data_IF_659794699456
#
_entry.id   IF_659794699456
#
_cell.length_a   1.000
_cell.length_b   1.000
_cell.length_c   1.000
_cell.angle_alpha   90.00
_cell.angle_beta   90.00
_cell.angle_gamma   90.00
#
_symmetry.space_group_name_H-M   'P 1'
#
loop_
_entity.id
_entity.type
_entity.pdbx_description
1 polymer ?
#
# COMPACT_ATOMS: atom_id res chain seq x y z
N UNK A 1 -12.72 -38.35 17.10
CA UNK A 1 -13.53 -39.21 18.11
C UNK A 1 -12.60 -39.24 19.14
N UNK A 2 -12.77 -38.57 20.46
CA UNK A 2 -11.80 -39.14 21.31
C UNK A 2 -12.61 -40.24 22.57
N UNK A 3 -11.64 -40.98 22.34
CA UNK A 3 -12.57 -42.16 23.27
C UNK A 3 -11.56 -42.11 24.65
N UNK A 4 -12.49 -41.97 25.82
CA UNK A 4 -12.25 -42.03 27.05
C UNK A 4 -12.60 -43.19 27.68
N UNK A 5 -11.81 -43.33 28.59
CA UNK A 5 -11.56 -44.32 29.93
C UNK A 5 -13.00 -44.35 30.95
N UNK A 6 -13.52 -45.41 30.87
CA UNK A 6 -14.55 -45.03 32.31
C UNK A 6 -13.71 -44.44 33.76
N UNK A 7 -12.46 -44.62 33.71
CA UNK A 7 -11.71 -44.73 35.08
C UNK A 7 -11.91 -43.34 35.94
N UNK A 8 -12.67 -43.38 36.99
CA UNK A 8 -13.14 -42.34 37.82
C UNK A 8 -11.90 -41.45 37.69
N UNK A 9 -11.50 -39.93 38.12
CA UNK A 9 -10.81 -38.83 38.13
C UNK A 9 -9.32 -39.10 37.32
N UNK A 10 -10.21 -39.78 36.20
CA UNK A 10 -8.68 -39.13 35.06
C UNK A 10 -9.03 -37.31 34.67
N UNK A 11 -7.88 -36.84 34.26
CA UNK A 11 -7.57 -35.96 33.37
C UNK A 11 -7.29 -35.83 31.93
N UNK A 12 -7.89 -35.30 31.35
CA UNK A 12 -7.33 -34.90 29.98
C UNK A 12 -7.33 -33.33 29.93
N UNK A 13 -6.26 -32.86 29.29
CA UNK A 13 -5.71 -31.59 29.47
C UNK A 13 -5.31 -31.20 27.54
N UNK A 14 -5.60 -30.59 27.01
CA UNK A 14 -5.27 -29.50 26.00
C UNK A 14 -4.92 -28.52 25.88
N UNK A 15 -3.60 -28.89 26.32
CA UNK A 15 -2.89 -27.51 26.39
C UNK A 15 -2.69 -26.39 25.55
N UNK A 16 -2.77 -26.85 24.23
CA UNK A 16 -2.88 -25.28 23.02
C UNK A 16 -4.62 -24.74 23.52
N UNK A 17 -5.21 -25.18 23.70
CA UNK A 17 -6.58 -24.05 24.38
C UNK A 17 -6.84 -24.48 25.95
N UNK A 18 -5.78 -24.80 26.47
CA UNK A 18 -5.84 -24.97 27.99
C UNK A 18 -7.12 -25.17 28.80
N UNK A 19 -7.99 -25.80 27.97
CA UNK A 19 -8.78 -26.84 28.57
C UNK A 19 -8.62 -28.07 29.41
N UNK A 20 -9.20 -28.42 30.55
CA UNK A 20 -9.44 -29.42 31.00
C UNK A 20 -10.36 -30.22 31.50
N UNK A 21 -10.68 -31.58 31.14
CA UNK A 21 -11.71 -32.49 31.02
C UNK A 21 -11.72 -33.67 32.21
N UNK A 22 -12.74 -33.11 33.33
CA UNK A 22 -12.77 -34.14 34.18
C UNK A 22 -13.58 -35.23 34.41
N UNK A 23 -13.33 -36.59 34.65
CA UNK A 23 -13.97 -37.41 34.89
C UNK A 23 -14.79 -37.78 35.97
N UNK A 24 -15.91 -36.88 36.38
CA UNK A 24 -16.21 -36.75 37.92
C UNK A 24 -17.03 -37.63 38.44
N UNK A 25 -17.58 -38.41 37.83
CA UNK A 25 -18.64 -39.78 38.36
C UNK A 25 -18.47 -41.04 37.24
N UNK A 26 -18.43 -42.36 37.38
CA UNK A 26 -18.48 -43.03 36.22
C UNK A 26 -20.42 -43.94 36.70
N UNK A 27 -20.83 -44.33 36.45
CA UNK A 27 -21.90 -45.63 36.30
C UNK A 27 -21.83 -46.14 35.24
N UNK A 28 -22.37 -47.37 35.40
CA UNK A 28 -23.22 -48.55 34.08
C UNK A 28 -23.84 -47.93 33.14
N UNK A 29 -24.26 -47.05 33.23
CA UNK A 29 -25.48 -46.05 32.49
C UNK A 29 -25.42 -44.61 32.09
N UNK A 30 -24.39 -43.80 32.65
CA UNK A 30 -24.00 -42.40 32.57
C UNK A 30 -22.55 -42.05 33.45
N UNK A 31 -21.78 -41.10 32.46
CA UNK A 31 -20.32 -40.71 32.47
C UNK A 31 -20.71 -39.19 33.12
N UNK A 32 -20.52 -38.42 34.75
CA UNK A 32 -20.39 -37.21 34.39
C UNK A 32 -19.56 -36.31 34.25
N UNK A 33 -19.02 -35.38 33.60
CA UNK A 33 -18.10 -35.07 32.55
C UNK A 33 -17.45 -33.35 33.22
N UNK A 34 -16.98 -33.11 33.93
CA UNK A 34 -16.44 -31.64 34.36
C UNK A 34 -15.86 -31.09 33.04
N UNK A 35 -15.82 -30.02 32.34
CA UNK A 35 -14.88 -29.10 32.06
C UNK A 35 -14.58 -28.17 32.21
N UNK A 36 -13.45 -27.70 32.31
CA UNK A 36 -13.07 -26.68 33.18
C UNK A 36 -11.78 -25.80 31.34
N UNK A 37 -12.16 -24.59 31.66
CA UNK A 37 -11.76 -23.73 30.31
C UNK A 37 -11.49 -22.44 30.73
N UNK A 38 -10.35 -21.19 29.84
CA UNK A 38 -10.20 -20.31 30.45
C UNK A 38 -11.35 -19.51 29.98
N UNK A 39 -11.55 -18.26 30.57
CA UNK A 39 -13.02 -17.66 30.61
C UNK A 39 -12.84 -17.08 28.79
N UNK A 40 -12.11 -17.01 28.38
CA UNK A 40 -12.10 -16.74 26.93
C UNK A 40 -12.78 -17.50 25.90
N UNK A 41 -12.82 -18.25 26.46
CA UNK A 41 -13.69 -19.76 25.47
C UNK A 41 -14.56 -19.76 26.05
N UNK A 42 -15.67 -19.40 24.92
CA UNK A 42 -17.05 -19.49 25.05
C UNK A 42 -17.37 -20.77 25.01
N UNK A 43 -18.15 -21.74 26.15
CA UNK A 43 -18.85 -22.60 26.06
C UNK A 43 -20.25 -22.29 25.80
N UNK A 44 -20.95 -22.79 24.45
CA UNK A 44 -22.45 -22.71 24.43
C UNK A 44 -22.81 -23.98 23.91
N UNK A 45 -24.09 -23.77 24.26
CA UNK A 45 -25.24 -25.30 24.58
C UNK A 45 -25.79 -25.51 23.06
N UNK A 46 -25.68 -26.24 22.86
CA UNK A 46 -26.68 -26.39 21.46
C UNK A 46 -27.94 -25.85 20.94
N UNK A 47 -28.98 -25.92 21.94
CA UNK A 47 -29.69 -25.40 22.22
C UNK A 47 -30.03 -22.95 21.77
N UNK A 48 -28.57 -23.20 22.20
CA UNK A 48 -28.32 -21.46 22.17
C UNK A 48 -27.82 -20.75 20.81
N UNK A 49 -27.17 -22.08 20.29
CA UNK A 49 -26.33 -21.72 18.96
C UNK A 49 -27.43 -21.61 17.55
N UNK A 50 -28.20 -21.61 18.08
CA UNK A 50 -29.14 -21.30 16.77
C UNK A 50 -29.73 -19.98 16.59
N UNK A 51 -29.78 -19.20 17.76
CA UNK A 51 -29.99 -17.85 18.36
C UNK A 51 -29.09 -16.91 18.11
N UNK A 52 -27.62 -17.43 17.93
CA UNK A 52 -26.42 -16.79 17.60
C UNK A 52 -26.15 -16.95 16.43
N UNK A 53 -26.36 -16.19 15.58
CA UNK A 53 -25.61 -15.76 14.29
C UNK A 53 -23.97 -16.44 14.67
N UNK A 54 -23.50 -17.16 13.41
CA UNK A 54 -22.42 -17.21 13.76
C UNK A 54 -21.44 -16.62 13.56
N UNK A 55 -20.17 -16.29 14.37
CA UNK A 55 -19.66 -14.90 14.88
C UNK A 55 -19.02 -15.13 13.15
N UNK A 56 -19.19 -13.57 12.34
CA UNK A 56 -19.05 -12.92 11.21
C UNK A 56 -17.87 -13.98 10.65
N UNK A 57 -17.85 -14.74 9.50
CA UNK A 57 -16.78 -15.17 9.11
C UNK A 57 -16.29 -14.51 8.48
N UNK A 58 -14.58 -13.94 8.66
CA UNK A 58 -14.02 -13.12 7.92
C UNK A 58 -14.48 -13.28 6.52
N UNK A 59 -14.85 -12.05 5.75
CA UNK A 59 -15.32 -11.90 4.18
C UNK A 59 -14.47 -12.88 3.53
N UNK A 60 -14.91 -13.17 2.80
CA UNK A 60 -14.05 -14.63 1.82
C UNK A 60 -13.07 -13.91 0.92
N UNK A 61 -12.94 -12.12 0.70
CA UNK A 61 -12.47 -11.16 0.54
C UNK A 61 -11.33 -10.97 1.32
N UNK A 62 -11.36 -10.66 2.23
CA UNK A 62 -10.58 -10.98 4.19
C UNK A 62 -9.47 -11.87 3.84
N UNK A 63 -10.18 -13.04 3.22
CA UNK A 63 -9.15 -14.37 3.40
C UNK A 63 -8.03 -14.63 2.57
N UNK A 64 -8.70 -14.21 0.94
CA UNK A 64 -8.06 -14.08 -0.02
C UNK A 64 -6.97 -13.48 -0.02
N UNK A 65 -7.39 -11.75 0.43
CA UNK A 65 -6.15 -10.79 0.70
C UNK A 65 -5.13 -11.91 1.15
N UNK A 66 -5.52 -12.36 2.26
CA UNK A 66 -4.26 -12.26 3.37
C UNK A 66 -3.60 -13.72 3.00
N UNK A 67 -4.32 -14.53 2.23
CA UNK A 67 -3.29 -15.58 1.94
C UNK A 67 -2.95 -15.28 0.49
N UNK A 68 -2.73 -14.15 -0.44
CA UNK A 68 -2.40 -13.68 -1.37
C UNK A 68 -0.94 -13.10 -1.18
N UNK A 69 -1.08 -12.18 -0.19
CA UNK A 69 0.14 -11.73 0.83
C UNK A 69 1.12 -12.66 1.17
N UNK A 70 0.68 -13.71 1.91
CA UNK A 70 1.22 -14.77 2.30
C UNK A 70 2.11 -15.15 1.82
N UNK A 71 1.19 -15.53 0.25
CA UNK A 71 2.38 -16.20 -0.82
C UNK A 71 3.34 -14.91 -1.59
N UNK A 72 3.14 -13.78 -0.98
CA UNK A 72 4.23 -13.09 -1.62
C UNK A 72 5.09 -12.76 -0.63
N UNK A 73 4.95 -13.17 0.95
CA UNK A 73 6.15 -12.67 1.99
C UNK A 73 6.83 -13.82 1.47
N UNK A 74 6.59 -15.01 0.97
CA UNK A 74 7.56 -16.50 1.01
C UNK A 74 7.99 -16.30 -0.04
N UNK A 75 7.31 -15.52 -1.55
CA UNK A 75 8.22 -15.84 -2.32
C UNK A 75 9.26 -14.81 -2.49
N UNK A 76 9.22 -13.56 -1.78
CA UNK A 76 9.99 -12.79 -1.80
C UNK A 76 11.31 -13.48 -0.80
N UNK A 77 11.25 -14.33 0.26
CA UNK A 77 11.76 -15.03 1.51
C UNK A 77 13.07 -16.10 0.52
N UNK A 78 12.34 -16.82 -0.36
CA UNK A 78 12.40 -17.73 -1.27
C UNK A 78 13.30 -17.16 -2.19
N UNK A 79 13.16 -15.64 -2.82
CA UNK A 79 13.92 -15.37 -3.95
C UNK A 79 15.30 -14.89 -3.28
N UNK A 80 15.26 -14.03 -1.84
CA UNK A 80 16.36 -13.59 -1.23
C UNK A 80 17.22 -14.82 -0.52
N UNK A 81 16.61 -15.99 -0.31
CA UNK A 81 17.91 -17.44 0.18
C UNK A 81 17.96 -17.83 -1.57
N UNK A 82 17.77 -17.76 -2.20
CA UNK A 82 17.69 -18.48 -3.61
C UNK A 82 19.57 -17.36 -4.46
N UNK A 83 18.99 -16.18 -3.89
CA UNK A 83 20.27 -15.13 -4.75
C UNK A 83 21.61 -15.53 -3.39
N UNK A 84 21.37 -15.91 -1.99
CA UNK A 84 22.21 -15.87 -1.13
C UNK A 84 23.10 -16.97 -1.55
N UNK A 85 22.51 -18.10 -2.47
CA UNK A 85 23.00 -19.32 -3.02
C UNK A 85 23.83 -19.26 -4.22
N UNK A 86 23.33 -18.11 -4.79
CA UNK A 86 24.21 -17.60 -6.06
C UNK A 86 23.20 -18.22 -7.28
N UNK A 87 21.79 -18.89 -6.92
CA UNK A 87 20.91 -19.05 -7.79
C UNK A 87 19.93 -17.74 -8.49
N UNK A 88 20.42 -16.64 -9.66
CA UNK A 88 20.11 -15.63 -9.66
C UNK A 88 18.94 -15.94 -10.62
N UNK A 89 19.08 -16.67 -11.05
CA UNK A 89 17.60 -17.28 -12.53
C UNK A 89 16.51 -17.85 -11.32
N UNK A 90 16.88 -18.48 -10.18
CA UNK A 90 15.19 -19.24 -9.90
C UNK A 90 14.99 -18.02 -8.62
N UNK A 91 15.60 -17.06 -8.41
CA UNK A 91 15.37 -15.86 -7.65
C UNK A 91 14.56 -14.46 -8.39
N UNK A 92 15.38 -13.99 -9.36
CA UNK A 92 14.83 -13.42 -10.75
C UNK A 92 13.30 -14.09 -10.90
N UNK A 93 13.01 -15.58 -11.62
CA UNK A 93 11.58 -16.30 -11.44
C UNK A 93 10.46 -16.44 -10.40
N UNK A 94 10.90 -16.17 -9.43
CA UNK A 94 10.55 -16.03 -8.12
C UNK A 94 9.90 -14.67 -7.40
N UNK A 95 10.62 -13.73 -7.47
CA UNK A 95 10.31 -12.32 -7.81
C UNK A 95 9.47 -12.19 -8.45
N UNK A 96 9.52 -12.57 -9.63
CA UNK A 96 8.54 -12.23 -10.88
C UNK A 96 6.70 -12.81 -10.38
N UNK A 97 6.71 -14.20 -9.75
CA UNK A 97 5.59 -14.54 -9.77
C UNK A 97 5.20 -13.38 -8.68
N UNK A 98 6.14 -13.26 -7.58
CA UNK A 98 5.26 -12.23 -6.47
C UNK A 98 4.65 -10.95 -7.29
N UNK A 99 5.53 -10.41 -7.52
CA UNK A 99 5.05 -8.85 -8.73
C UNK A 99 4.01 -9.72 -9.51
N UNK A 100 3.41 -10.72 -10.22
CA UNK A 100 2.00 -11.00 -11.07
C UNK A 100 2.02 -11.24 -10.00
N UNK A 101 1.59 -12.20 -8.63
CA UNK A 101 0.69 -11.76 -7.71
C UNK A 101 -0.18 -11.03 -6.96
N UNK A 102 0.99 -9.84 -6.76
CA UNK A 102 0.79 -8.25 -6.41
C UNK A 102 -0.03 -7.68 -7.51
N UNK A 103 0.35 -7.70 -8.95
CA UNK A 103 -0.49 -6.88 -10.10
C UNK A 103 -1.81 -7.36 -9.81
N UNK A 104 -1.91 -8.71 -9.76
CA UNK A 104 -3.46 -9.41 -9.72
C UNK A 104 -4.51 -8.85 -9.05
N UNK A 105 -3.93 -8.97 -7.33
CA UNK A 105 -4.43 -8.00 -6.11
C UNK A 105 -4.78 -6.99 -6.82
N UNK A 106 -3.64 -6.03 -7.32
CA UNK A 106 -3.82 -4.58 -7.87
C UNK A 106 -5.22 -4.54 -8.91
N UNK A 107 -5.44 -5.03 -9.23
CA UNK A 107 -5.61 -4.97 -10.91
C UNK A 107 -7.56 -5.33 -10.05
N UNK A 108 -7.85 -6.56 -9.09
CA UNK A 108 -9.03 -6.57 -8.63
C UNK A 108 -9.33 -5.55 -7.66
N UNK A 109 -8.74 -4.77 -7.09
CA UNK A 109 -9.27 -4.12 -6.60
C UNK A 109 -8.92 -2.27 -6.51
N UNK A 110 -8.75 -2.28 -7.48
CA UNK A 110 -8.69 -1.05 -7.91
C UNK A 110 -9.71 -0.52 -8.97
N UNK A 111 -10.82 0.70 -8.53
CA UNK A 111 -11.55 1.45 -9.70
C UNK A 111 -10.93 1.77 -10.71
N UNK A 112 -11.39 1.31 -11.95
CA UNK A 112 -11.06 1.85 -13.62
C UNK A 112 -10.79 3.60 -13.05
N UNK A 113 -9.29 4.16 -14.31
CA UNK A 113 -8.64 4.99 -13.68
C UNK A 113 -10.11 6.02 -14.46
N UNK A 114 -10.25 6.89 -13.47
CA UNK A 114 -11.64 7.80 -13.90
C UNK A 114 -11.47 9.19 -14.42
N UNK A 115 -10.18 9.56 -14.51
CA UNK A 115 -9.51 11.10 -14.69
C UNK A 115 -8.25 10.72 -15.42
N UNK A 116 -8.36 11.21 -17.00
CA UNK A 116 -6.97 11.08 -17.55
C UNK A 116 -6.04 12.19 -17.39
N UNK A 117 -4.99 12.18 -16.91
CA UNK A 117 -3.81 12.41 -16.15
C UNK A 117 -2.66 12.80 -17.11
N UNK A 118 -1.70 13.85 -17.41
CA UNK A 118 -0.67 14.05 -17.76
C UNK A 118 0.23 14.73 -16.91
N UNK A 119 1.31 13.87 -16.31
CA UNK A 119 2.12 14.85 -15.06
C UNK A 119 3.65 14.54 -15.97
N UNK A 120 4.65 15.94 -15.84
CA UNK A 120 5.86 16.16 -16.01
C UNK A 120 6.56 15.54 -14.62
N UNK A 121 7.49 14.97 -14.52
CA UNK A 121 7.88 14.43 -12.75
C UNK A 121 9.73 15.29 -13.51
N UNK A 122 10.28 15.92 -12.26
CA UNK A 122 11.33 16.38 -12.07
C UNK A 122 12.24 15.77 -11.23
N UNK A 123 13.37 14.97 -11.30
CA UNK A 123 13.67 14.05 -10.23
C UNK A 123 15.50 13.90 -10.78
N UNK A 124 15.84 13.67 -10.20
CA UNK A 124 17.71 13.86 -10.61
C UNK A 124 17.93 12.44 -10.67
N UNK A 125 17.57 11.44 -9.39
CA UNK A 125 18.07 10.36 -9.37
C UNK A 125 16.90 9.54 -10.64
N UNK A 126 17.62 8.76 -11.60
CA UNK A 126 16.55 7.86 -12.08
C UNK A 126 15.90 6.76 -11.90
N UNK A 127 16.21 6.26 -10.83
CA UNK A 127 15.45 5.12 -10.29
C UNK A 127 13.95 5.76 -9.43
N UNK A 128 14.37 6.65 -8.70
CA UNK A 128 13.48 7.13 -7.58
C UNK A 128 12.36 8.49 -9.01
N UNK A 129 13.24 8.65 -10.48
CA UNK A 129 11.89 9.47 -11.03
C UNK A 129 11.20 8.13 -12.04
N UNK A 130 12.20 6.67 -12.31
CA UNK A 130 11.06 6.02 -12.87
C UNK A 130 9.89 5.39 -12.06
N UNK A 131 10.46 5.43 -10.74
CA UNK A 131 9.18 4.89 -9.40
C UNK A 131 7.99 5.69 -9.32
N UNK A 132 8.41 7.17 -9.46
CA UNK A 132 7.76 7.96 -9.45
C UNK A 132 6.44 7.84 -10.85
N UNK A 133 7.25 7.85 -11.43
CA UNK A 133 6.37 7.53 -13.21
C UNK A 133 5.67 6.26 -12.93
N UNK A 134 5.80 5.13 -12.74
CA UNK A 134 5.31 4.07 -12.58
C UNK A 134 4.41 4.13 -11.75
N UNK A 135 4.65 4.69 -10.48
CA UNK A 135 3.30 5.06 -10.04
C UNK A 135 2.33 6.00 -10.18
N UNK A 136 2.46 6.63 -10.82
CA UNK A 136 1.60 7.56 -11.70
C UNK A 136 0.92 6.89 -12.67
N UNK A 137 1.38 6.38 -13.34
CA UNK A 137 1.04 5.49 -14.66
C UNK A 137 0.52 4.09 -14.10
N UNK A 138 0.54 3.33 -12.84
CA UNK A 138 -0.41 2.82 -12.51
C UNK A 138 -2.30 3.24 -12.26
N UNK A 139 -1.63 4.23 -11.93
CA UNK A 139 -3.31 5.21 -11.71
C UNK A 139 -3.60 5.89 -13.40
N UNK A 140 -3.36 5.42 -14.29
CA UNK A 140 -3.53 5.80 -15.81
C UNK A 140 -2.86 7.27 -15.84
N UNK A 141 -2.34 8.03 -15.66
CA UNK A 141 -1.22 9.50 -15.84
C UNK A 141 -0.46 9.18 -16.48
N UNK A 142 -0.33 9.76 -17.95
CA UNK A 142 0.31 9.72 -18.93
C UNK A 142 1.70 10.64 -18.22
N UNK A 143 3.16 9.93 -18.29
CA UNK A 143 4.48 10.54 -17.71
C UNK A 143 5.42 11.41 -18.28
N UNK A 144 5.58 12.26 -18.56
CA UNK A 144 7.01 12.98 -19.15
C UNK A 144 7.85 13.11 -17.87
N UNK A 145 8.94 12.41 -18.58
CA UNK A 145 10.23 12.33 -17.52
C UNK A 145 11.69 13.93 -18.02
N UNK A 146 11.87 14.62 -16.77
CA UNK A 146 13.11 15.39 -16.71
C UNK A 146 13.79 15.24 -16.16
N UNK A 147 15.24 14.87 -15.91
CA UNK A 147 16.31 15.10 -15.09
C UNK A 147 16.69 15.94 -14.63
N UNK A 148 16.42 16.89 -14.93
CA UNK A 148 16.85 18.18 -14.57
C UNK A 148 16.10 19.30 -14.36
N UNK A 149 15.88 20.79 -13.97
CA UNK A 149 15.18 21.35 -14.14
C UNK A 149 15.08 22.26 -15.80
N UNK A 150 16.29 21.86 -16.36
CA UNK A 150 16.55 22.51 -17.69
C UNK A 150 15.67 21.66 -18.56
N UNK A 151 15.66 20.02 -18.69
CA UNK A 151 14.88 19.32 -19.37
C UNK A 151 13.52 19.89 -19.34
N UNK A 152 13.06 20.15 -18.05
CA UNK A 152 11.74 20.17 -17.56
C UNK A 152 11.07 21.65 -17.72
N UNK A 153 12.30 22.92 -18.17
CA UNK A 153 11.63 23.70 -19.33
C UNK A 153 12.11 23.38 -20.45
N UNK A 154 12.97 23.03 -21.09
CA UNK A 154 12.83 22.88 -22.31
C UNK A 154 11.33 21.99 -22.85
N UNK A 155 11.24 20.99 -22.29
CA UNK A 155 9.86 20.47 -22.79
C UNK A 155 8.40 21.43 -22.99
N UNK A 156 8.48 22.29 -21.31
CA UNK A 156 7.70 23.41 -21.01
C UNK A 156 7.30 23.97 -22.71
N UNK A 157 8.68 24.69 -22.97
CA UNK A 157 8.89 25.48 -23.72
C UNK A 157 9.13 25.10 -25.32
N UNK A 158 9.01 23.80 -25.86
CA UNK A 158 8.92 22.52 -26.76
C UNK A 158 7.03 22.99 -26.90
N UNK A 159 6.21 23.36 -26.66
CA UNK A 159 4.85 23.09 -26.28
C UNK A 159 4.24 22.23 -25.36
N UNK A 160 5.19 21.42 -24.82
CA UNK A 160 4.46 20.36 -23.39
C UNK A 160 3.31 21.32 -22.60
N UNK A 161 2.43 20.30 -22.30
CA UNK A 161 0.93 20.95 -21.28
C UNK A 161 0.51 19.58 -20.15
N UNK A 162 1.66 19.09 -19.49
CA UNK A 162 1.79 18.31 -18.43
C UNK A 162 -0.09 19.17 -17.77
N UNK A 163 -0.41 18.43 -17.01
CA UNK A 163 -1.87 19.02 -16.31
C UNK A 163 -1.20 19.00 -14.66
N UNK A 164 -0.37 18.29 -14.15
CA UNK A 164 0.71 18.85 -12.93
C UNK A 164 2.12 18.59 -13.22
N UNK A 165 2.98 19.27 -12.62
CA UNK A 165 4.78 19.28 -12.59
C UNK A 165 4.69 18.58 -11.11
N UNK A 166 5.20 17.59 -10.71
CA UNK A 166 6.20 17.20 -9.62
C UNK A 166 7.81 17.58 -9.62
N UNK A 167 8.01 18.30 -8.65
CA UNK A 167 9.68 18.22 -8.65
C UNK A 167 10.33 18.55 -7.50
N UNK A 168 11.35 17.36 -7.49
CA UNK A 168 12.30 17.60 -6.20
C UNK A 168 13.04 18.74 -6.04
N UNK A 169 12.85 19.46 -4.91
CA UNK A 169 13.82 20.43 -4.19
C UNK A 169 14.96 20.30 -3.99
N UNK A 170 15.32 18.87 -3.74
CA UNK A 170 16.29 18.41 -2.94
C UNK A 170 17.61 18.12 -4.28
N UNK A 171 17.21 18.94 -5.57
CA UNK A 171 18.43 18.16 -6.47
C UNK A 171 19.99 18.72 -6.60
N UNK A 172 21.13 18.00 -6.15
CA UNK A 172 22.24 18.48 -6.44
C UNK A 172 22.39 19.29 -7.28
N UNK A 173 22.21 19.26 -8.73
CA UNK A 173 23.09 19.64 -9.86
C UNK A 173 22.40 20.70 -10.48
N UNK A 174 20.73 20.89 -9.99
CA UNK A 174 20.48 21.72 -10.92
C UNK A 174 18.84 22.44 -9.42
N UNK A 175 18.41 23.30 -9.45
CA UNK A 175 17.92 23.98 -8.23
C UNK A 175 16.04 23.24 -8.51
N UNK A 176 15.54 22.54 -7.90
CA UNK A 176 14.11 22.66 -7.90
C UNK A 176 13.24 23.59 -7.36
N UNK A 177 13.92 24.66 -6.93
CA UNK A 177 13.41 25.94 -6.15
C UNK A 177 13.10 27.09 -7.42
N UNK A 178 14.34 27.04 -8.19
CA UNK A 178 15.18 28.01 -9.31
C UNK A 178 13.75 27.46 -10.45
N UNK A 179 13.69 25.92 -10.88
CA UNK A 179 12.85 25.27 -11.85
C UNK A 179 11.43 26.05 -11.91
N UNK A 180 11.07 25.84 -10.32
CA UNK A 180 9.58 26.59 -9.60
C UNK A 180 9.56 27.96 -10.22
N UNK A 181 10.58 28.95 -9.57
CA UNK A 181 10.80 30.18 -9.62
C UNK A 181 10.30 30.79 -11.49
N UNK A 182 10.77 29.63 -11.98
CA UNK A 182 10.76 29.99 -14.05
C UNK A 182 9.49 29.90 -14.28
N UNK A 183 9.29 28.40 -13.78
CA UNK A 183 7.77 28.05 -14.30
C UNK A 183 6.75 29.14 -13.66
N UNK A 184 6.53 29.55 -12.92
CA UNK A 184 6.12 30.66 -12.51
C UNK A 184 6.06 31.70 -12.98
N UNK A 185 7.33 32.36 -13.50
CA UNK A 185 7.92 33.63 -13.95
C UNK A 185 7.13 33.45 -15.47
N UNK A 186 6.42 32.36 -15.62
CA UNK A 186 5.90 32.32 -16.97
C UNK A 186 4.30 32.21 -17.21
N UNK A 187 3.57 33.22 -17.59
CA UNK A 187 1.93 33.69 -17.55
C UNK A 187 1.17 32.14 -18.16
N UNK A 188 2.12 31.60 -19.32
CA UNK A 188 1.08 30.41 -19.86
C UNK A 188 1.29 29.39 -19.12
N UNK A 189 2.15 29.10 -17.63
CA UNK A 189 1.75 28.04 -16.70
C UNK A 189 1.22 29.01 -15.47
N UNK A 190 0.98 29.99 -15.26
CA UNK A 190 0.18 30.25 -14.03
C UNK A 190 -0.96 29.74 -13.41
N UNK A 191 -1.50 28.96 -14.00
CA UNK A 191 -2.58 27.60 -13.41
C UNK A 191 -2.22 26.58 -13.50
N UNK A 192 -0.76 26.46 -13.89
CA UNK A 192 0.04 24.90 -13.60
C UNK A 192 0.03 24.38 -12.41
N UNK A 193 -0.64 23.13 -11.61
CA UNK A 193 -0.35 22.52 -10.47
C UNK A 193 1.28 22.36 -10.07
N UNK A 194 1.96 22.88 -9.37
CA UNK A 194 2.98 22.46 -9.03
C UNK A 194 3.31 21.70 -7.78
N UNK A 195 3.56 20.63 -7.51
CA UNK A 195 3.84 19.69 -6.15
C UNK A 195 5.32 19.58 -6.17
N UNK A 196 5.55 19.96 -5.11
CA UNK A 196 7.10 19.89 -4.37
C UNK A 196 6.96 17.81 -3.55
N UNK A 197 7.98 17.39 -4.82
CA UNK A 197 8.40 15.53 -3.97
C UNK A 197 9.70 15.85 -3.25
N UNK A 198 9.83 16.00 -1.89
CA UNK A 198 10.91 16.13 -1.34
C UNK A 198 11.14 15.55 -0.38
N UNK A 199 12.51 15.14 0.96
CA UNK A 199 12.44 14.68 2.29
C UNK A 199 12.84 16.29 3.07
N UNK A 200 13.03 17.49 2.16
CA UNK A 200 13.22 18.12 3.28
C UNK A 200 12.10 19.44 3.01
N UNK A 201 11.25 19.99 3.58
CA UNK A 201 10.48 20.72 3.61
C UNK A 201 10.82 22.24 2.77
N UNK A 202 10.31 22.60 1.71
CA UNK A 202 10.35 23.24 0.40
C UNK A 202 10.67 24.98 1.16
N UNK A 203 9.52 24.99 2.68
CA UNK A 203 9.84 26.16 3.14
C UNK A 203 10.77 26.53 3.38
N UNK A 204 11.86 25.66 4.27
CA UNK A 204 13.31 25.72 4.57
C UNK A 204 14.20 26.30 3.55
N UNK A 205 13.69 25.61 2.17
CA UNK A 205 13.75 26.13 1.15
C UNK A 205 14.02 27.77 0.34
N UNK A 206 13.28 28.66 1.53
CA UNK A 206 12.51 30.05 1.11
C UNK A 206 11.50 29.61 -0.26
N UNK A 207 11.04 28.61 -0.12
CA UNK A 207 9.90 28.20 -1.38
C UNK A 207 8.81 28.82 -0.81
N UNK A 208 7.88 29.83 -0.99
CA UNK A 208 6.95 30.27 -0.80
C UNK A 208 5.40 29.15 -1.16
N UNK A 209 4.46 29.09 -0.28
CA UNK A 209 3.14 27.81 -0.59
C UNK A 209 2.06 28.88 -1.68
N UNK A 210 1.69 28.42 -2.25
CA UNK A 210 0.17 29.24 -3.35
C UNK A 210 1.35 29.44 -4.91
N UNK A 211 0.11 30.43 -5.40
CA UNK A 211 0.67 31.18 -6.52
C UNK A 211 2.06 31.45 -6.81
N UNK A 212 2.79 31.80 -6.22
CA UNK A 212 4.27 32.04 -6.85
C UNK A 212 5.13 31.24 -5.96
N UNK A 213 4.84 30.22 -5.54
CA UNK A 213 5.40 28.76 -5.13
C UNK A 213 4.79 27.44 -5.56
N UNK A 214 4.78 26.45 -4.71
CA UNK A 214 4.16 25.24 -4.85
C UNK A 214 2.85 25.25 -4.07
N UNK A 215 1.90 24.54 -5.08
CA UNK A 215 0.31 24.17 -4.53
C UNK A 215 0.51 23.13 -3.42
N UNK A 216 1.19 22.04 -3.55
CA UNK A 216 1.19 21.19 -2.88
C UNK A 216 2.68 20.40 -2.77
N UNK A 217 2.94 19.94 -1.16
CA UNK A 217 4.38 19.69 -0.88
C UNK A 217 3.97 17.83 -0.22
N UNK A 218 4.67 16.71 -0.74
CA UNK A 218 4.92 15.49 -0.26
C UNK A 218 6.06 15.36 0.19
N UNK A 219 6.11 14.75 1.42
CA UNK A 219 7.74 14.21 2.08
C UNK A 219 8.05 12.46 1.73
N UNK A 220 9.02 12.32 1.28
CA UNK A 220 9.69 11.26 1.12
C UNK A 220 10.01 10.23 2.60
N UNK A 221 9.25 9.50 2.93
CA UNK A 221 8.97 8.28 1.64
C UNK A 221 7.19 8.83 1.50
N UNK A 222 7.07 8.57 0.11
CA UNK A 222 5.46 8.82 -0.42
C UNK A 222 4.65 8.25 -0.20
N UNK A 223 3.30 8.64 0.07
CA UNK A 223 2.37 8.01 0.18
C UNK A 223 1.77 8.34 -0.68
N UNK A 224 1.39 7.03 -1.82
CA UNK A 224 0.72 6.85 -3.45
C UNK A 224 -0.89 7.42 -3.08
N UNK A 225 -1.45 7.45 -2.15
CA UNK A 225 -2.70 7.25 -2.45
C UNK A 225 -2.83 8.97 -2.01
N UNK A 226 -2.07 9.70 -1.36
CA UNK A 226 -2.23 10.72 -1.06
C UNK A 226 -1.85 11.82 -2.37
N UNK A 227 -0.92 11.16 -2.56
CA UNK A 227 -0.43 12.40 -3.94
C UNK A 227 -1.32 12.03 -5.21
N UNK A 228 -1.51 10.42 -5.81
CA UNK A 228 -2.58 10.46 -6.29
C UNK A 228 -4.24 11.07 -6.22
N UNK A 229 -4.38 11.23 -4.87
CA UNK A 229 -5.69 11.97 -4.34
C UNK A 229 -6.08 13.82 -4.82
N UNK A 230 -4.63 14.19 -4.45
CA UNK A 230 -4.32 15.22 -4.63
C UNK A 230 -4.22 15.84 -6.31
N UNK A 231 -3.44 15.06 -6.72
CA UNK A 231 -3.19 15.11 -8.16
C UNK A 231 -4.91 15.41 -8.81
N UNK A 232 -5.85 14.24 -8.59
CA UNK A 232 -7.22 14.09 -8.91
C UNK A 232 -7.96 15.65 -8.58
N UNK A 233 -7.33 16.13 -7.39
CA UNK A 233 -8.24 17.69 -6.98
C UNK A 233 -7.72 18.37 -7.91
N UNK A 234 -6.53 18.60 -8.22
CA UNK A 234 -5.81 19.66 -8.76
C UNK A 234 -6.12 19.54 -10.35
N UNK A 235 -6.00 18.30 -10.84
CA UNK A 235 -6.82 18.24 -12.46
C UNK A 235 -8.15 18.41 -12.66
N UNK A 236 -8.91 18.13 -11.68
CA UNK A 236 -10.62 18.53 -11.51
C UNK A 236 -10.73 19.96 -11.35
N UNK A 237 -10.12 20.78 -10.56
CA UNK A 237 -9.87 22.19 -10.32
C UNK A 237 -9.36 23.10 -11.45
N UNK A 238 -9.18 23.08 -12.87
CA UNK A 238 -8.29 24.09 -13.51
C UNK A 238 -8.71 24.97 -12.87
N UNK A 239 -7.95 26.01 -12.67
CA UNK A 239 -7.89 27.28 -11.81
C UNK A 239 -8.94 28.06 -12.69
N UNK A 240 -9.78 28.85 -12.32
CA UNK A 240 -11.10 29.46 -12.92
C UNK A 240 -10.23 31.05 -13.34
N UNK A 241 -9.79 30.58 -14.78
CA UNK A 241 -9.67 31.80 -15.83
C UNK A 241 -10.61 32.89 -15.36
N UNK A 242 -10.12 33.86 -14.52
CA UNK A 242 -11.00 35.39 -15.14
C UNK A 242 -10.27 36.16 -14.78
#
# INVERSE_FOLDING_TARGET
MLVLTRRPNEKIRFPALDITVHILRSSSHAIRVGIEAPPEVKVLREEICARVAPPAQPKAADHALANALSRVTLAIHLAQKQWQVGRTADAEATLEKALQTLAQLDQTQRPAPTVRCTALIVEDDANERELLAGLLGMNGCECTTAADGVDALDYLEAGGRPDVVLVDMAMPRCDGPETLRRIRADERFSGLPVFSVSSTNPRELNVPDGPGGFDAWFSKPLNPKYLWDAIQAAVRSPAASN
#
